data_IF_554888764216
#
_entry.id   IF_554888764216
#
_cell.length_a   1.000
_cell.length_b   1.000
_cell.length_c   1.000
_cell.angle_alpha   90.00
_cell.angle_beta   90.00
_cell.angle_gamma   90.00
#
_symmetry.space_group_name_H-M   'P 1'
#
loop_
_entity.id
_entity.type
_entity.pdbx_description
1 polymer ?
#
# COMPACT_ATOMS: atom_id res chain seq x y z
N UNK A 1 -11.87 1.81 -11.79
CA UNK A 1 -10.68 0.92 -11.24
C UNK A 1 -9.47 0.74 -11.86
N UNK A 2 -8.36 1.69 -11.52
CA UNK A 2 -7.13 1.54 -12.30
C UNK A 2 -6.73 0.06 -12.23
N UNK A 3 -6.22 -0.66 -13.10
CA UNK A 3 -5.78 -1.83 -13.44
C UNK A 3 -4.04 -1.56 -12.97
N UNK A 4 -3.46 -1.57 -12.35
CA UNK A 4 -1.88 -1.59 -12.36
C UNK A 4 -1.38 -3.01 -12.33
N UNK A 5 -0.44 -3.03 -13.14
CA UNK A 5 0.29 -4.03 -13.84
C UNK A 5 1.83 -3.34 -13.24
N UNK A 6 2.14 -4.51 -11.95
CA UNK A 6 3.01 -4.57 -11.53
C UNK A 6 4.06 -5.45 -12.42
N UNK A 7 5.38 -5.21 -12.59
CA UNK A 7 6.85 -5.92 -12.98
C UNK A 7 7.14 -6.70 -11.90
N UNK A 8 6.97 -8.24 -11.72
CA UNK A 8 7.75 -9.05 -10.79
C UNK A 8 8.91 -9.33 -11.67
N UNK A 9 10.01 -9.11 -11.16
CA UNK A 9 11.63 -10.06 -11.38
C UNK A 9 11.33 -11.00 -10.79
N UNK A 10 10.87 -12.29 -10.89
CA UNK A 10 11.27 -13.31 -10.36
C UNK A 10 12.94 -13.53 -10.62
N UNK A 11 13.72 -13.93 -10.00
CA UNK A 11 14.86 -14.74 -9.95
C UNK A 11 14.18 -16.18 -10.11
N UNK A 12 14.86 -16.62 -11.37
CA UNK A 12 14.35 -17.95 -12.52
C UNK A 12 15.30 -18.87 -10.83
N UNK A 13 14.69 -19.77 -11.14
CA UNK A 13 15.03 -21.02 -9.62
C UNK A 13 16.55 -21.06 -10.50
N UNK A 14 18.11 -21.75 -9.86
CA UNK A 14 18.95 -21.64 -10.34
C UNK A 14 18.95 -22.54 -11.22
N UNK A 15 18.48 -23.60 -11.74
CA UNK A 15 18.35 -24.70 -12.84
C UNK A 15 17.53 -24.33 -14.04
N UNK A 16 17.34 -22.76 -14.08
CA UNK A 16 16.44 -22.73 -15.25
C UNK A 16 17.24 -21.28 -15.76
N UNK A 17 18.09 -21.25 -16.08
CA UNK A 17 18.91 -19.62 -16.74
C UNK A 17 18.79 -19.22 -18.15
N UNK A 18 17.32 -20.14 -18.54
CA UNK A 18 17.10 -19.83 -19.90
C UNK A 18 16.14 -18.76 -19.95
N UNK A 19 15.31 -18.52 -19.22
CA UNK A 19 14.09 -17.41 -19.06
C UNK A 19 14.09 -16.46 -18.15
N UNK A 20 15.31 -16.02 -18.75
CA UNK A 20 15.53 -14.46 -18.60
C UNK A 20 14.31 -13.05 -19.18
N UNK A 21 13.25 -13.72 -19.58
CA UNK A 21 12.21 -12.80 -19.90
C UNK A 21 11.15 -12.29 -19.09
N UNK A 22 11.65 -10.63 -18.24
CA UNK A 22 10.15 -9.98 -17.71
C UNK A 22 9.23 -10.25 -18.27
N UNK A 23 8.42 -11.16 -16.99
CA UNK A 23 6.96 -11.40 -17.24
C UNK A 23 6.51 -10.27 -16.28
N UNK A 24 4.66 -10.12 -16.61
CA UNK A 24 4.38 -9.08 -15.94
C UNK A 24 2.82 -9.86 -15.71
N UNK A 25 2.97 -9.78 -14.35
CA UNK A 25 1.47 -10.75 -13.46
C UNK A 25 0.21 -9.72 -13.07
N UNK A 26 -0.80 -9.99 -13.43
CA UNK A 26 -1.61 -9.09 -12.96
C UNK A 26 -2.10 -9.55 -11.58
N UNK A 27 -1.78 -8.57 -10.49
CA UNK A 27 -2.39 -9.15 -8.99
C UNK A 27 -3.45 -8.34 -8.72
N UNK A 28 -4.75 -8.13 -9.32
CA UNK A 28 -5.92 -7.83 -9.37
C UNK A 28 -6.60 -8.31 -8.44
N UNK A 29 -6.75 -9.78 -8.60
CA UNK A 29 -7.34 -11.03 -8.43
C UNK A 29 -6.99 -11.27 -6.84
N UNK A 30 -5.60 -10.58 -6.57
CA UNK A 30 -5.25 -11.22 -4.99
C UNK A 30 -5.17 -9.56 -4.58
N UNK A 31 -5.00 -8.86 -4.93
CA UNK A 31 -5.05 -7.81 -4.05
C UNK A 31 -5.60 -6.21 -4.42
N UNK A 32 -5.59 -5.05 -3.43
CA UNK A 32 -6.25 -4.03 -3.76
C UNK A 32 -5.35 -3.21 -4.17
N UNK A 33 -6.18 -2.27 -4.43
CA UNK A 33 -4.99 -0.66 -4.10
C UNK A 33 -6.21 0.43 -4.01
N UNK A 34 -5.54 0.81 -2.53
CA UNK A 34 -6.52 2.12 -1.61
C UNK A 34 -5.52 3.15 -2.03
N UNK A 35 -6.28 4.67 -2.29
CA UNK A 35 -5.70 5.63 -2.93
C UNK A 35 -6.22 6.62 -1.26
N UNK A 36 -5.08 7.06 -0.77
CA UNK A 36 -5.35 7.64 0.46
C UNK A 36 -4.69 9.38 -0.36
N UNK A 37 -5.91 10.26 -0.57
CA UNK A 37 -5.09 11.46 -1.31
C UNK A 37 -5.85 12.72 0.12
N UNK A 38 -5.20 13.60 -0.31
CA UNK A 38 -5.49 15.31 0.49
C UNK A 38 -4.66 15.81 1.22
N UNK A 39 -3.88 17.20 1.55
CA UNK A 39 -3.40 17.52 1.94
C UNK A 39 -3.03 17.50 3.76
N UNK A 40 -3.58 16.66 3.77
CA UNK A 40 -3.31 15.80 5.44
C UNK A 40 -2.72 14.46 5.01
N UNK A 41 -2.68 14.06 4.18
CA UNK A 41 -2.32 12.57 3.76
C UNK A 41 -1.64 11.87 4.62
N UNK A 42 -0.19 12.65 4.65
CA UNK A 42 1.30 12.34 4.91
C UNK A 42 0.82 12.14 6.43
N UNK A 43 0.27 13.56 7.21
CA UNK A 43 0.37 13.12 8.64
C UNK A 43 -0.56 11.85 9.39
N UNK A 44 -1.83 12.58 8.49
CA UNK A 44 -2.86 11.37 8.94
C UNK A 44 -2.14 9.76 8.76
N UNK A 45 -1.81 9.12 7.60
CA UNK A 45 -0.78 8.05 7.47
C UNK A 45 0.32 7.77 8.36
N UNK A 46 0.93 8.78 8.57
CA UNK A 46 2.46 8.84 9.55
C UNK A 46 1.75 8.68 11.42
N UNK A 47 0.78 9.09 11.67
CA UNK A 47 0.21 9.01 12.73
C UNK A 47 -0.72 7.37 13.11
N UNK A 48 -1.07 6.79 11.85
CA UNK A 48 -1.56 5.52 11.68
C UNK A 48 -0.85 4.22 11.85
N UNK A 49 0.64 4.93 11.06
CA UNK A 49 0.90 3.19 10.31
C UNK A 49 2.38 3.21 10.98
N UNK A 50 3.25 2.26 11.37
CA UNK A 50 4.18 1.69 12.01
C UNK A 50 5.56 2.22 11.48
N UNK A 51 5.67 3.10 10.08
CA UNK A 51 6.37 3.18 9.20
C UNK A 51 6.54 4.80 9.56
N UNK A 52 7.73 5.44 9.19
CA UNK A 52 7.95 7.08 8.94
C UNK A 52 7.26 7.22 7.26
N UNK A 53 6.55 8.00 7.10
CA UNK A 53 5.73 8.09 6.47
C UNK A 53 5.93 9.23 5.81
N UNK A 54 6.19 10.17 6.42
CA UNK A 54 6.87 11.86 6.35
C UNK A 54 8.31 11.67 5.12
N UNK A 55 8.98 10.48 5.57
CA UNK A 55 10.44 10.00 5.41
C UNK A 55 10.66 9.51 3.58
N UNK A 56 8.93 9.02 3.25
CA UNK A 56 8.98 8.14 2.04
C UNK A 56 9.06 9.05 0.76
N UNK A 57 10.05 8.93 -0.09
CA UNK A 57 10.48 10.12 -1.04
C UNK A 57 9.04 9.78 -2.47
N UNK A 58 8.71 10.49 -3.14
CA UNK A 58 7.87 10.15 -4.47
C UNK A 58 8.48 9.34 -5.05
N UNK A 59 7.47 8.32 -5.49
CA UNK A 59 8.00 7.66 -5.77
C UNK A 59 8.72 5.86 -5.62
N UNK A 60 8.87 6.36 -3.95
CA UNK A 60 9.39 5.26 -3.37
C UNK A 60 8.14 4.44 -2.90
N UNK A 61 9.00 3.35 -2.45
CA UNK A 61 7.59 2.26 -1.53
C UNK A 61 8.35 1.72 -0.28
N UNK A 62 7.26 1.13 0.58
CA UNK A 62 8.13 0.69 2.06
C UNK A 62 6.64 -0.20 2.21
N UNK A 63 7.59 -1.31 3.23
CA UNK A 63 6.57 -2.08 3.90
C UNK A 63 5.95 -1.30 5.16
N UNK A 64 4.79 -1.16 5.97
CA UNK A 64 4.35 -1.03 6.40
C UNK A 64 2.91 -1.38 7.59
N UNK A 65 2.95 -1.41 8.61
CA UNK A 65 2.03 -2.74 9.66
C UNK A 65 0.93 -1.10 10.12
N UNK A 66 -0.11 -1.64 10.20
CA UNK A 66 -1.19 -1.17 11.09
C UNK A 66 -1.47 -1.65 12.25
N UNK A 67 -1.50 -1.34 13.43
CA UNK A 67 -1.42 -1.54 14.74
C UNK A 67 -3.19 -0.78 15.47
N UNK A 68 -3.78 -1.57 16.42
CA UNK A 68 -4.62 -0.79 17.25
C UNK A 68 -4.08 0.04 17.68
N UNK A 69 -4.64 1.10 18.76
CA UNK A 69 -3.86 1.87 20.12
C UNK A 69 -3.00 1.01 21.12
N UNK A 70 -4.10 -0.15 21.16
CA UNK A 70 -3.06 -1.11 22.24
C UNK A 70 -1.93 -1.89 21.86
N UNK A 71 -1.56 -1.52 20.53
CA UNK A 71 -0.69 -2.25 20.04
C UNK A 71 -0.70 -3.68 19.20
N UNK A 72 -1.92 -4.03 19.42
CA UNK A 72 -2.34 -5.56 18.46
C UNK A 72 -2.45 -4.79 16.97
N UNK A 73 -1.29 -5.67 16.21
CA UNK A 73 -1.27 -6.03 14.77
C UNK A 73 -2.27 -6.49 13.60
N UNK A 74 -2.74 -5.32 13.51
CA UNK A 74 -4.07 -5.99 12.44
C UNK A 74 -3.74 -6.77 10.94
N UNK A 75 -2.56 -5.49 10.80
CA UNK A 75 -2.45 -5.69 8.85
C UNK A 75 -1.22 -5.33 8.27
N UNK A 76 -0.10 -6.38 7.81
CA UNK A 76 0.93 -5.33 6.34
C UNK A 76 0.30 -5.47 4.95
N UNK A 77 0.88 -4.21 4.85
CA UNK A 77 0.83 -3.53 2.94
C UNK A 77 1.93 -3.09 2.59
N UNK A 78 2.13 -3.13 1.86
CA UNK A 78 2.81 -1.56 1.24
C UNK A 78 2.63 -0.69 0.75
N UNK A 79 2.99 0.69 1.01
CA UNK A 79 3.06 1.78 0.88
C UNK A 79 3.69 2.62 -0.24
N UNK A 80 3.05 3.25 -1.14
CA UNK A 80 3.76 3.73 -2.29
C UNK A 80 3.78 5.47 -1.97
N UNK A 81 4.25 6.02 -2.14
CA UNK A 81 4.18 7.63 -2.73
C UNK A 81 4.04 8.03 -4.21
N UNK A 82 3.44 8.46 -4.52
CA UNK A 82 3.06 9.55 -5.81
C UNK A 82 2.70 10.65 -6.11
N UNK A 83 2.57 11.12 -6.68
CA UNK A 83 2.34 12.62 -6.74
C UNK A 83 1.35 13.00 -6.57
N UNK A 84 0.08 12.06 -6.47
CA UNK A 84 -1.14 12.59 -5.88
C UNK A 84 -1.41 11.84 -4.39
N UNK A 85 -0.57 11.33 -3.88
CA UNK A 85 -1.09 10.78 -2.42
C UNK A 85 -0.12 9.97 -2.59
N UNK A 86 -0.66 8.94 -1.51
CA UNK A 86 -0.36 7.84 -1.05
C UNK A 86 -1.29 6.50 -1.95
N UNK A 87 -0.62 5.37 -1.93
CA UNK A 87 -1.12 3.77 -2.22
C UNK A 87 -1.10 3.21 -1.74
N UNK A 88 -1.91 2.24 -0.91
CA UNK A 88 -1.70 0.91 -0.10
C UNK A 88 -2.31 0.08 -0.94
N UNK A 89 -1.09 -1.05 -1.18
CA UNK A 89 -1.47 -2.28 -1.66
C UNK A 89 -1.83 -3.13 -0.61
N UNK A 90 -2.80 -4.02 -0.84
CA UNK A 90 -3.37 -4.65 0.45
C UNK A 90 -3.92 -6.10 -0.33
N UNK A 91 -3.64 -7.03 0.39
CA UNK A 91 -5.02 -8.03 0.28
C UNK A 91 -6.38 -7.78 0.12
N UNK A 92 -7.08 -8.30 -1.35
CA UNK A 92 -8.30 -7.96 -1.52
C UNK A 92 -9.21 -7.74 -0.51
N UNK A 93 -9.19 -9.57 0.35
CA UNK A 93 -9.64 -9.98 1.12
C UNK A 93 -9.94 -9.24 2.11
N UNK A 94 -9.15 -8.07 2.66
CA UNK A 94 -8.75 -7.10 4.02
C UNK A 94 -9.33 -5.48 3.34
N UNK A 95 -9.74 -5.22 1.88
CA UNK A 95 -9.05 -3.89 1.16
C UNK A 95 -10.51 -3.27 1.88
N UNK A 96 -12.04 -3.47 2.07
CA UNK A 96 -12.83 -2.74 2.24
C UNK A 96 -12.91 -2.88 3.84
N UNK A 97 -12.49 -3.71 4.80
CA UNK A 97 -12.60 -3.40 5.91
C UNK A 97 -11.70 -2.67 6.10
N UNK A 98 -10.45 -2.80 5.81
CA UNK A 98 -9.09 -1.58 6.69
C UNK A 98 -9.82 0.06 5.87
N UNK A 99 -10.16 -0.29 4.37
CA UNK A 99 -11.10 1.36 4.34
C UNK A 99 -12.20 1.64 4.84
N UNK A 100 -13.19 0.92 5.93
CA UNK A 100 -13.81 1.33 6.49
C UNK A 100 -13.15 1.96 7.68
N UNK A 101 -12.20 1.19 8.03
CA UNK A 101 -11.63 1.41 9.17
C UNK A 101 -10.94 2.46 9.23
N UNK A 102 -10.17 2.95 8.53
CA UNK A 102 -9.67 3.87 8.24
C UNK A 102 -9.96 5.01 8.07
N UNK A 103 -11.14 5.08 7.28
CA UNK A 103 -12.13 6.46 6.99
C UNK A 103 -12.74 6.93 8.60
N UNK A 104 -13.00 6.22 9.22
CA UNK A 104 -13.51 6.20 11.28
C UNK A 104 -12.73 7.11 11.63
N UNK A 105 -11.01 7.14 11.89
CA UNK A 105 -10.42 8.49 12.28
C UNK A 105 -9.91 9.26 11.10
N UNK A 106 -10.44 9.49 9.89
CA UNK A 106 -10.71 10.73 9.26
C UNK A 106 -11.29 11.21 10.10
N UNK A 107 -10.97 12.31 11.08
CA UNK A 107 -12.20 13.15 11.53
C UNK A 107 -12.45 14.87 11.22
N UNK A 108 -11.05 15.21 10.96
CA UNK A 108 -11.08 16.49 10.91
C UNK A 108 -10.09 16.89 9.68
N UNK A 109 -9.28 15.94 9.39
CA UNK A 109 -8.31 16.04 8.62
C UNK A 109 -9.17 16.12 7.12
N UNK A 110 -8.16 16.53 6.28
CA UNK A 110 -8.44 16.63 4.76
C UNK A 110 -7.67 15.47 3.83
N UNK A 111 -8.60 14.06 4.20
CA UNK A 111 -8.30 13.56 3.56
C UNK A 111 -9.07 12.55 2.81
N UNK A 112 -9.14 11.70 1.65
CA UNK A 112 -9.75 11.35 0.90
C UNK A 112 -9.71 10.09 0.59
N UNK A 113 -9.94 8.72 1.38
CA UNK A 113 -9.73 7.30 0.97
C UNK A 113 -10.72 6.75 0.08
#
# INVERSE_FOLDING_TARGET
MRRYTCAIRLLPPISDVTSELPFVCDLSPLNALLRVSGDDAAEFLHNQLTSDVKALPAGAAQWTGWCTPKGRFLVTFTLARDADGYLLLLPSAFAEAIAKRLRMFVLRSRVKI
#
